data_IF_731081236742
#
_entry.id   IF_731081236742
#
_cell.length_a   1.000
_cell.length_b   1.000
_cell.length_c   1.000
_cell.angle_alpha   90.00
_cell.angle_beta   90.00
_cell.angle_gamma   90.00
#
_symmetry.space_group_name_H-M   'P 1'
#
loop_
_entity.id
_entity.type
_entity.pdbx_description
1 polymer ?
#
# COMPACT_ATOMS: atom_id res chain seq x y z
N UNK A 1 -47.42 35.67 -81.03
CA UNK A 1 -48.33 36.66 -80.22
C UNK A 1 -47.42 36.54 -78.93
N UNK A 2 -47.50 37.12 -77.85
CA UNK A 2 -47.21 37.67 -76.64
C UNK A 2 -47.55 36.50 -75.50
N UNK A 3 -46.80 35.91 -74.74
CA UNK A 3 -47.01 35.99 -73.29
C UNK A 3 -45.75 35.90 -72.76
N UNK A 4 -45.67 36.47 -71.54
CA UNK A 4 -44.98 37.41 -70.58
C UNK A 4 -44.46 36.06 -69.96
N UNK A 5 -42.95 35.84 -69.87
CA UNK A 5 -42.65 35.24 -68.49
C UNK A 5 -42.46 36.09 -67.40
N UNK A 6 -43.29 35.44 -66.03
CA UNK A 6 -42.97 36.25 -64.45
C UNK A 6 -41.86 34.87 -64.07
N UNK A 7 -41.22 35.91 -63.97
CA UNK A 7 -39.68 35.33 -63.22
C UNK A 7 -40.55 35.78 -61.66
N UNK A 8 -40.58 34.70 -60.85
CA UNK A 8 -40.93 34.93 -59.10
C UNK A 8 -39.53 34.34 -58.53
N UNK A 9 -38.62 35.17 -57.77
CA UNK A 9 -37.35 34.55 -56.66
C UNK A 9 -37.91 34.29 -55.70
N UNK A 10 -37.50 33.21 -55.40
CA UNK A 10 -37.84 32.32 -54.43
C UNK A 10 -36.36 32.42 -53.43
N UNK A 11 -36.62 33.43 -52.48
CA UNK A 11 -35.25 33.49 -51.63
C UNK A 11 -35.18 32.40 -50.11
N UNK A 12 -34.50 31.33 -50.43
CA UNK A 12 -34.03 30.12 -49.26
C UNK A 12 -33.39 30.64 -48.89
N UNK A 13 -34.17 30.97 -47.35
CA UNK A 13 -33.70 31.03 -45.76
C UNK A 13 -32.64 29.73 -45.45
N UNK A 14 -31.51 29.92 -45.50
CA UNK A 14 -30.69 29.17 -44.92
C UNK A 14 -30.38 29.31 -43.61
N UNK A 15 -30.84 28.20 -42.76
CA UNK A 15 -30.86 28.42 -40.92
C UNK A 15 -29.78 27.94 -40.90
N UNK A 16 -28.96 28.50 -40.65
CA UNK A 16 -26.97 27.38 -39.84
C UNK A 16 -27.72 27.35 -38.98
N UNK A 17 -27.98 25.96 -38.65
CA UNK A 17 -27.74 25.01 -37.51
C UNK A 17 -26.55 24.67 -36.49
N UNK A 18 -26.12 25.83 -36.00
CA UNK A 18 -24.81 26.08 -35.23
C UNK A 18 -25.07 24.68 -34.23
N UNK A 19 -24.45 23.93 -34.53
CA UNK A 19 -23.71 22.30 -33.52
C UNK A 19 -22.87 23.10 -32.66
N UNK A 20 -23.35 23.51 -31.69
CA UNK A 20 -22.36 23.63 -30.49
C UNK A 20 -21.44 22.57 -30.01
N UNK A 21 -20.17 22.01 -30.14
CA UNK A 21 -19.43 20.89 -29.99
C UNK A 21 -19.65 21.03 -28.63
N UNK A 22 -20.39 19.62 -27.89
CA UNK A 22 -20.27 19.13 -26.79
C UNK A 22 -18.76 18.43 -26.13
N UNK A 23 -18.44 19.77 -25.46
CA UNK A 23 -17.19 19.35 -24.79
C UNK A 23 -17.19 18.34 -23.69
N UNK A 24 -16.76 17.24 -24.14
CA UNK A 24 -16.51 16.02 -23.08
C UNK A 24 -15.68 16.15 -22.25
N UNK A 25 -16.59 16.52 -20.95
CA UNK A 25 -15.85 16.58 -19.90
C UNK A 25 -15.12 14.91 -19.32
N UNK A 26 -13.88 14.72 -19.82
CA UNK A 26 -13.24 13.73 -19.46
C UNK A 26 -13.35 13.59 -17.90
N UNK A 27 -13.40 13.16 -16.91
CA UNK A 27 -13.91 12.30 -15.88
C UNK A 27 -12.48 12.30 -15.74
N UNK A 28 -12.31 12.83 -14.36
CA UNK A 28 -10.68 12.67 -14.15
C UNK A 28 -10.42 11.42 -14.13
N UNK A 29 -9.17 10.56 -14.61
CA UNK A 29 -9.12 9.23 -14.77
C UNK A 29 -8.68 8.94 -13.09
N UNK A 30 -9.74 8.66 -12.36
CA UNK A 30 -8.99 7.72 -10.99
C UNK A 30 -8.36 7.03 -11.50
N UNK A 31 -6.56 7.69 -11.28
CA UNK A 31 -5.63 6.52 -11.48
C UNK A 31 -5.98 4.92 -10.06
N UNK A 32 -6.47 4.20 -10.48
CA UNK A 32 -7.02 2.84 -9.66
C UNK A 32 -5.51 2.56 -8.64
N UNK A 33 -5.27 2.84 -7.85
CA UNK A 33 -4.13 2.68 -6.69
C UNK A 33 -3.67 1.16 -7.17
N UNK A 34 -3.21 1.35 -8.13
CA UNK A 34 -2.46 -0.31 -8.01
C UNK A 34 -1.80 -0.71 -6.92
N UNK A 35 -2.51 -1.53 -6.00
CA UNK A 35 -1.98 -2.26 -5.03
C UNK A 35 -0.58 -3.06 -5.11
N UNK A 36 0.84 -2.38 -5.30
CA UNK A 36 1.84 -3.88 -5.60
C UNK A 36 2.14 -4.24 -4.14
N UNK A 37 1.99 -6.19 -4.55
CA UNK A 37 1.87 -6.94 -3.40
C UNK A 37 3.14 -7.53 -3.43
N UNK A 38 3.75 -7.67 -2.84
CA UNK A 38 5.13 -8.07 -2.87
C UNK A 38 4.83 -9.66 -1.83
N UNK A 39 5.71 -10.60 -2.60
CA UNK A 39 5.47 -12.37 -2.41
C UNK A 39 5.74 -12.60 -1.05
N UNK A 40 4.89 -13.02 -0.01
CA UNK A 40 4.40 -13.19 0.90
C UNK A 40 5.74 -14.44 1.98
N UNK A 41 6.37 -13.87 2.81
CA UNK A 41 7.07 -14.53 3.71
C UNK A 41 6.86 -15.32 4.96
N UNK A 42 7.11 -16.17 5.11
CA UNK A 42 7.12 -17.11 6.70
C UNK A 42 7.47 -16.45 7.32
N UNK A 43 6.93 -15.97 8.86
CA UNK A 43 8.08 -15.78 10.28
C UNK A 43 8.88 -17.11 10.45
N UNK A 44 10.00 -16.18 10.83
CA UNK A 44 11.17 -17.12 11.62
C UNK A 44 11.21 -16.78 12.69
N UNK A 45 10.72 -18.02 13.48
CA UNK A 45 10.82 -18.34 14.98
C UNK A 45 11.88 -18.19 15.64
N UNK A 46 12.60 -17.18 16.35
CA UNK A 46 13.36 -16.75 17.43
C UNK A 46 13.47 -17.60 18.41
N UNK A 47 12.97 -16.87 20.07
CA UNK A 47 12.68 -17.28 21.11
C UNK A 47 11.63 -17.72 21.69
N UNK A 48 10.33 -17.01 20.86
CA UNK A 48 8.44 -17.84 20.96
C UNK A 48 8.49 -18.42 19.72
N UNK A 49 7.15 -19.56 19.69
CA UNK A 49 6.67 -19.65 18.73
C UNK A 49 5.74 -18.50 18.20
N UNK A 50 5.71 -18.38 16.93
CA UNK A 50 5.08 -17.40 15.92
C UNK A 50 5.15 -18.41 14.82
N UNK A 51 3.68 -17.86 13.80
CA UNK A 51 3.54 -18.37 12.73
C UNK A 51 2.54 -17.62 11.72
N UNK A 52 1.80 -18.15 10.46
CA UNK A 52 1.48 -16.83 9.26
C UNK A 52 2.73 -16.87 8.30
N UNK A 53 2.71 -15.76 7.81
CA UNK A 53 3.91 -14.86 6.73
C UNK A 53 3.32 -13.31 7.16
N UNK A 54 4.21 -12.97 6.44
CA UNK A 54 4.36 -11.21 6.50
C UNK A 54 4.36 -10.93 4.54
N UNK A 55 4.07 -9.47 4.56
CA UNK A 55 4.23 -9.31 3.01
C UNK A 55 4.82 -7.79 2.87
N UNK A 56 5.32 -6.89 2.21
CA UNK A 56 5.33 -5.83 1.60
C UNK A 56 3.87 -5.19 0.98
N UNK A 57 3.03 -4.33 1.40
CA UNK A 57 2.37 -3.94 0.33
C UNK A 57 2.21 -2.27 -0.49
N UNK A 58 2.10 -2.37 -1.46
CA UNK A 58 2.06 -0.54 -1.33
C UNK A 58 0.45 -0.04 -1.74
N UNK A 59 -0.18 0.61 -1.18
CA UNK A 59 -1.48 0.84 -1.04
C UNK A 59 -1.38 2.15 -0.64
N UNK A 60 -2.38 3.29 -1.48
CA UNK A 60 -2.92 4.58 -1.80
C UNK A 60 -1.11 5.51 -1.38
N UNK A 61 -0.21 5.14 -2.00
CA UNK A 61 0.56 5.63 -1.77
C UNK A 61 1.83 5.30 -0.52
N UNK A 62 1.48 5.05 0.56
CA UNK A 62 1.97 4.07 1.78
C UNK A 62 2.60 2.89 1.74
N UNK A 63 3.76 2.79 1.91
CA UNK A 63 4.46 1.18 2.27
C UNK A 63 3.58 0.83 3.61
N UNK A 64 3.05 -0.88 3.21
CA UNK A 64 2.53 -1.52 4.59
C UNK A 64 3.88 -2.70 5.02
N UNK A 65 3.67 -2.87 5.54
CA UNK A 65 4.16 -4.23 6.35
C UNK A 65 2.69 -5.18 6.92
N UNK A 66 2.35 -6.22 6.32
CA UNK A 66 1.09 -6.87 6.42
C UNK A 66 1.22 -8.20 6.67
N UNK A 67 0.61 -8.35 8.01
CA UNK A 67 0.92 -10.06 8.24
C UNK A 67 -0.63 -10.60 8.00
N UNK A 68 -0.84 -11.50 7.60
CA UNK A 68 -1.72 -12.60 7.57
C UNK A 68 -2.64 -13.16 8.14
N UNK A 69 -3.46 -13.47 7.68
CA UNK A 69 -4.47 -13.98 8.41
C UNK A 69 -4.48 -14.93 9.69
N UNK A 70 -3.20 -15.73 9.10
CA UNK A 70 -3.47 -17.12 9.92
C UNK A 70 -2.04 -16.52 10.89
N UNK A 71 -1.88 -15.57 10.85
CA UNK A 71 -0.68 -14.54 12.16
C UNK A 71 -1.18 -15.29 13.23
N UNK A 72 -0.67 -15.70 14.25
CA UNK A 72 0.06 -16.17 15.56
C UNK A 72 0.51 -16.21 16.51
N UNK A 73 1.17 -15.73 17.70
CA UNK A 73 2.05 -15.78 18.57
C UNK A 73 1.80 -15.72 19.51
N UNK A 74 2.61 -15.97 20.91
CA UNK A 74 2.31 -15.72 21.84
C UNK A 74 1.95 -14.59 22.89
N UNK A 75 1.05 -14.26 24.02
CA UNK A 75 1.04 -12.91 24.55
C UNK A 75 2.58 -12.27 25.35
N UNK A 76 2.62 -10.97 25.19
CA UNK A 76 3.81 -10.55 26.11
C UNK A 76 3.26 -8.82 26.23
N UNK A 77 4.16 -8.40 27.15
CA UNK A 77 3.82 -7.25 28.16
C UNK A 77 4.14 -6.29 27.21
N UNK A 78 5.17 -6.39 26.26
CA UNK A 78 5.43 -4.93 26.08
C UNK A 78 5.92 -5.69 24.37
N UNK A 79 5.10 -6.40 23.08
CA UNK A 79 4.91 -6.60 21.96
C UNK A 79 5.23 -5.32 20.83
N UNK A 80 6.31 -5.20 20.59
CA UNK A 80 6.25 -4.30 19.23
C UNK A 80 6.89 -4.23 17.68
N UNK A 81 6.65 -3.85 16.64
CA UNK A 81 7.14 -4.60 15.52
C UNK A 81 8.21 -3.80 15.17
N UNK A 82 9.35 -3.73 14.15
CA UNK A 82 10.08 -2.88 13.89
C UNK A 82 10.86 -3.25 12.71
N UNK A 83 11.68 -2.22 11.56
CA UNK A 83 12.64 -2.77 10.78
C UNK A 83 13.81 -2.98 11.58
N UNK A 84 14.51 -3.84 10.92
CA UNK A 84 16.05 -3.30 11.43
C UNK A 84 16.75 -3.62 10.04
N UNK A 85 18.24 -2.41 10.35
CA UNK A 85 19.21 -3.06 9.27
C UNK A 85 19.83 -4.64 9.17
N UNK A 86 19.87 -4.83 10.41
CA UNK A 86 20.08 -6.29 10.77
C UNK A 86 19.50 -7.80 9.92
N UNK A 87 20.15 -8.95 9.70
CA UNK A 87 19.62 -9.84 8.64
C UNK A 87 18.82 -10.36 10.09
N UNK A 88 17.91 -10.83 9.65
CA UNK A 88 16.93 -12.04 10.75
C UNK A 88 17.89 -13.09 11.25
N UNK A 89 18.93 -13.74 10.69
CA UNK A 89 19.43 -14.70 11.08
C UNK A 89 20.63 -13.96 12.13
N UNK A 90 21.03 -12.77 11.81
CA UNK A 90 22.21 -12.40 13.31
C UNK A 90 21.75 -11.39 14.45
N UNK A 91 20.19 -11.23 14.08
CA UNK A 91 19.70 -10.50 15.48
C UNK A 91 19.42 -11.26 16.44
N UNK A 92 19.72 -10.66 17.31
CA UNK A 92 19.43 -11.20 19.01
C UNK A 92 18.20 -10.19 19.69
N UNK A 93 18.19 -10.38 21.07
CA UNK A 93 17.31 -9.73 21.32
C UNK A 93 17.98 -8.56 21.96
N UNK A 94 19.33 -8.80 21.98
CA UNK A 94 20.16 -7.54 22.66
C UNK A 94 20.62 -6.37 21.44
N UNK A 95 20.28 -7.01 20.60
CA UNK A 95 21.26 -6.12 18.98
C UNK A 95 19.52 -5.52 18.38
N UNK A 96 18.82 -6.08 18.82
CA UNK A 96 17.22 -6.46 17.85
C UNK A 96 17.15 -4.75 17.55
N UNK A 97 17.35 -3.78 18.58
CA UNK A 97 16.93 -2.46 18.32
C UNK A 97 18.32 -1.36 17.86
N UNK A 98 19.00 -2.20 17.87
CA UNK A 98 20.32 -1.38 16.91
C UNK A 98 20.21 -0.68 15.36
N UNK A 99 19.88 0.65 15.57
CA UNK A 99 19.17 1.37 14.07
C UNK A 99 17.98 0.72 13.80
N UNK A 100 17.25 -0.02 14.06
CA UNK A 100 15.76 -0.05 14.30
C UNK A 100 14.85 0.60 14.32
N UNK A 101 13.97 0.67 13.19
CA UNK A 101 12.56 1.36 12.96
C UNK A 101 11.81 1.48 13.87
N UNK A 102 10.44 2.29 14.24
CA UNK A 102 9.57 1.04 15.56
C UNK A 102 8.53 1.51 14.71
N UNK A 103 7.68 0.80 14.37
CA UNK A 103 6.48 0.71 13.07
C UNK A 103 5.33 0.66 14.04
N UNK A 104 5.09 0.07 15.39
CA UNK A 104 4.28 0.40 15.88
C UNK A 104 3.88 -0.79 17.17
N UNK A 105 2.85 -0.81 18.12
CA UNK A 105 3.14 -1.93 18.74
C UNK A 105 2.35 -3.10 18.30
N UNK A 106 2.32 -4.46 18.51
CA UNK A 106 1.88 -5.07 17.96
C UNK A 106 0.19 -5.48 18.56
N UNK A 107 -0.65 -4.85 17.17
CA UNK A 107 -2.16 -4.71 17.70
C UNK A 107 -2.68 -5.84 17.80
N UNK A 108 -2.77 -7.35 17.65
CA UNK A 108 -2.72 -8.42 18.29
C UNK A 108 -1.82 -9.68 18.11
N UNK A 109 -2.05 -10.42 18.90
CA UNK A 109 -1.66 -12.35 18.59
C UNK A 109 -1.93 -12.57 17.39
N UNK A 110 -3.25 -12.89 17.04
CA UNK A 110 -3.42 -13.39 15.99
C UNK A 110 -3.86 -12.49 15.01
N UNK A 111 -4.23 -12.87 13.51
CA UNK A 111 -4.79 -12.52 12.23
C UNK A 111 -3.97 -11.09 11.51
N UNK A 112 -4.79 -10.40 10.56
CA UNK A 112 -3.90 -10.13 9.56
C UNK A 112 -3.76 -8.55 10.44
N UNK A 113 -2.99 -8.03 9.91
CA UNK A 113 -2.61 -6.34 10.91
C UNK A 113 -2.10 -5.80 10.10
N UNK A 114 -1.85 -4.41 9.57
CA UNK A 114 -0.85 -3.80 8.83
C UNK A 114 0.08 -2.56 10.19
N UNK A 115 1.16 -2.50 9.36
CA UNK A 115 2.21 -1.50 9.88
C UNK A 115 2.54 -0.74 8.68
N UNK A 116 2.02 0.65 8.82
CA UNK A 116 2.32 1.83 7.71
C UNK A 116 4.15 2.48 8.08
N UNK A 117 5.01 1.91 7.46
CA UNK A 117 6.05 3.00 7.36
C UNK A 117 6.04 4.63 7.52
N UNK A 118 6.87 4.49 8.67
CA UNK A 118 7.05 6.25 8.83
C UNK A 118 7.02 7.05 7.46
N UNK A 119 7.27 7.87 7.45
CA UNK A 119 7.29 9.33 6.29
C UNK A 119 9.09 9.62 6.48
N UNK A 120 9.75 9.40 5.76
CA UNK A 120 10.52 9.51 4.90
C UNK A 120 11.92 8.10 4.99
N UNK A 121 11.15 7.10 5.97
CA UNK A 121 11.65 5.89 5.89
C UNK A 121 11.84 4.94 4.81
N UNK A 122 13.08 4.47 4.32
CA UNK A 122 13.16 3.98 2.98
C UNK A 122 13.60 2.51 3.49
N UNK A 123 12.03 1.38 2.73
CA UNK A 123 12.37 0.00 3.09
C UNK A 123 14.01 -0.54 2.69
N UNK A 124 14.89 0.18 1.34
CA UNK A 124 15.88 -0.34 1.53
C UNK A 124 16.89 -0.39 2.05
N UNK A 125 16.65 0.22 3.10
CA UNK A 125 17.55 1.07 4.19
C UNK A 125 17.48 -0.53 5.56
N UNK A 126 17.08 -1.15 5.40
CA UNK A 126 16.31 -2.77 6.29
C UNK A 126 16.49 -3.61 5.35
N UNK A 127 16.88 -4.59 6.46
CA UNK A 127 17.39 -6.23 6.14
C UNK A 127 15.84 -7.01 6.76
N UNK A 128 15.48 -6.45 7.56
CA UNK A 128 14.83 -7.62 8.55
C UNK A 128 13.51 -6.65 9.13
N UNK A 129 11.77 -7.72 9.20
CA UNK A 129 10.74 -7.15 9.80
C UNK A 129 11.12 -7.90 11.09
N UNK A 130 11.01 -7.57 12.22
CA UNK A 130 11.34 -7.76 13.73
C UNK A 130 9.70 -7.87 14.65
N UNK A 131 9.20 -8.98 15.40
CA UNK A 131 8.80 -8.81 16.33
C UNK A 131 9.52 -8.78 18.03
N UNK A 132 9.57 -7.46 18.72
CA UNK A 132 10.71 -8.07 19.87
C UNK A 132 9.87 -7.30 21.55
N UNK A 133 10.16 -8.08 22.26
CA UNK A 133 9.58 -7.29 23.95
C UNK A 133 10.70 -6.84 24.46
N UNK A 134 9.93 -5.63 24.53
CA UNK A 134 11.50 -4.70 24.71
C UNK A 134 11.32 -4.53 26.57
N UNK A 135 10.44 -5.04 26.71
CA UNK A 135 10.20 -5.23 28.42
C UNK A 135 10.85 -6.47 29.02
N UNK A 136 11.42 -7.23 28.62
CA UNK A 136 12.49 -7.90 28.77
C UNK A 136 13.58 -8.42 27.31
N UNK A 137 13.45 -7.67 26.63
CA UNK A 137 14.82 -7.90 25.72
C UNK A 137 14.71 -8.91 24.45
N UNK A 138 13.69 -9.45 24.57
CA UNK A 138 13.23 -10.67 23.80
C UNK A 138 13.05 -10.85 22.38
N UNK A 139 13.58 -10.72 21.58
CA UNK A 139 13.81 -11.20 20.05
C UNK A 139 12.40 -12.43 20.17
N UNK A 140 11.01 -12.41 19.76
CA UNK A 140 10.50 -13.33 19.62
C UNK A 140 10.26 -13.78 18.31
N UNK A 141 10.70 -13.37 17.21
CA UNK A 141 11.19 -13.68 15.48
C UNK A 141 10.76 -12.47 14.47
N UNK A 142 10.83 -13.02 13.69
CA UNK A 142 10.90 -11.38 12.35
C UNK A 142 10.55 -12.41 10.84
N UNK A 143 11.67 -11.62 10.01
CA UNK A 143 11.21 -12.20 8.45
C UNK A 143 12.46 -11.60 7.87
N UNK A 144 12.95 -11.81 7.11
CA UNK A 144 14.13 -11.11 6.46
C UNK A 144 13.43 -10.52 5.05
N UNK A 145 13.45 -9.16 4.60
CA UNK A 145 13.47 -8.35 3.66
C UNK A 145 14.49 -8.28 2.40
#
# INVERSE_FOLDING_TARGET
MRSLIKTTLSAIALTGLMTLPMAAHAAPNQAEAVATTYTSQPFVKKKKKIKGAWRVVQENGQTLIRFSDNFKTKNGPDLKVFLSPQPIADVTGKTALDGAVLLGLLKSTKGAQDYVLPEGVSLSDFSSVLIHCEAYTVLWGGGQL
#
